data_IF_530004309897
#
_entry.id   IF_530004309897
#
_cell.length_a   1.000
_cell.length_b   1.000
_cell.length_c   1.000
_cell.angle_alpha   90.00
_cell.angle_beta   90.00
_cell.angle_gamma   90.00
#
_symmetry.space_group_name_H-M   'P 1'
#
loop_
_entity.id
_entity.type
_entity.pdbx_description
1 polymer ?
#
# COMPACT_ATOMS: atom_id res chain seq x y z
N UNK A 1 18.97 -12.60 3.32
CA UNK A 1 18.68 -13.48 5.03
C UNK A 1 17.72 -12.45 5.54
N UNK A 2 18.04 -11.96 6.17
CA UNK A 2 17.57 -10.72 6.96
C UNK A 2 16.05 -9.85 6.99
N UNK A 3 16.31 -9.24 5.26
CA UNK A 3 14.93 -9.19 4.93
C UNK A 3 13.78 -9.63 5.41
N UNK A 4 14.02 -11.43 5.00
CA UNK A 4 13.24 -12.00 4.94
C UNK A 4 12.24 -12.49 6.33
N UNK A 5 13.51 -12.48 7.00
CA UNK A 5 12.85 -12.35 8.98
C UNK A 5 12.40 -11.32 9.38
N UNK A 6 12.64 -10.41 9.18
CA UNK A 6 11.97 -9.00 9.37
C UNK A 6 10.80 -8.86 8.88
N UNK A 7 10.14 -9.02 7.22
CA UNK A 7 9.02 -9.21 6.76
C UNK A 7 8.14 -10.07 7.30
N UNK A 8 8.68 -11.27 7.75
CA UNK A 8 7.71 -12.55 8.19
C UNK A 8 7.62 -11.88 9.77
N UNK A 9 8.13 -11.73 10.13
CA UNK A 9 7.84 -11.18 11.55
C UNK A 9 6.92 -10.43 11.64
N UNK A 10 7.35 -9.13 10.98
CA UNK A 10 6.44 -8.07 11.09
C UNK A 10 5.23 -8.24 10.60
N UNK A 11 5.27 -9.14 9.53
CA UNK A 11 3.41 -9.41 8.88
C UNK A 11 3.04 -10.09 10.24
N UNK A 12 3.31 -11.05 10.44
CA UNK A 12 3.09 -12.21 11.29
C UNK A 12 2.64 -11.10 13.36
N UNK A 13 3.42 -10.70 13.65
CA UNK A 13 3.20 -9.19 14.19
C UNK A 13 2.06 -8.56 14.11
N UNK A 14 1.94 -7.97 12.86
CA UNK A 14 0.75 -6.88 12.61
C UNK A 14 -0.84 -7.69 12.45
N UNK A 15 -0.32 -8.76 11.85
CA UNK A 15 -1.51 -9.54 11.44
C UNK A 15 -2.42 -10.27 12.93
N UNK A 16 -1.60 -10.49 13.88
CA UNK A 16 -1.68 -11.23 15.10
C UNK A 16 -2.59 -9.70 15.81
N UNK A 17 -1.43 -8.64 16.06
CA UNK A 17 -2.20 -7.69 16.66
C UNK A 17 -3.09 -6.65 16.05
N UNK A 18 -3.57 -6.93 14.88
CA UNK A 18 -4.60 -6.31 14.35
C UNK A 18 -5.89 -7.50 14.54
N UNK A 19 -5.47 -8.74 14.55
CA UNK A 19 -6.65 -9.49 14.95
C UNK A 19 -6.97 -9.46 16.27
N UNK A 20 -6.29 -9.41 16.81
CA UNK A 20 -6.30 -9.30 18.74
C UNK A 20 -7.40 -7.85 18.68
N UNK A 21 -7.17 -6.63 18.30
CA UNK A 21 -7.45 -5.67 18.82
C UNK A 21 -8.68 -5.37 18.32
N UNK A 22 -8.73 -5.82 16.94
CA UNK A 22 -10.69 -6.25 16.71
C UNK A 22 -11.52 -7.46 17.45
N UNK A 23 -10.66 -7.75 18.10
CA UNK A 23 -11.49 -9.46 18.71
C UNK A 23 -11.70 -9.09 20.41
N UNK A 24 -10.39 -8.08 20.88
CA UNK A 24 -10.56 -8.19 22.39
C UNK A 24 -11.33 -6.99 22.69
N UNK A 25 -11.23 -5.81 21.59
CA UNK A 25 -11.14 -4.67 21.97
C UNK A 25 -12.40 -3.64 20.41
N UNK A 26 -13.61 -4.41 20.13
CA UNK A 26 -14.29 -3.99 19.45
C UNK A 26 -14.42 -2.22 19.14
N UNK A 27 -14.54 -1.70 19.85
CA UNK A 27 -14.71 0.10 19.91
C UNK A 27 -13.36 0.43 18.97
N UNK A 28 -12.55 0.19 19.37
CA UNK A 28 -11.08 0.93 19.05
C UNK A 28 -10.55 -0.19 17.68
N UNK A 29 -10.71 -1.09 17.85
CA UNK A 29 -10.06 -2.08 16.45
C UNK A 29 -10.49 -0.99 15.13
N UNK A 30 -10.92 -0.31 14.91
CA UNK A 30 -10.95 0.62 13.71
C UNK A 30 -10.12 1.73 13.58
N UNK A 31 -10.35 1.88 14.89
CA UNK A 31 -8.97 3.17 14.75
C UNK A 31 -7.20 2.43 15.11
N UNK A 32 -7.59 1.86 15.38
CA UNK A 32 -6.25 0.98 15.88
C UNK A 32 -5.73 0.16 14.23
N UNK A 33 -6.72 -0.31 13.47
CA UNK A 33 -6.08 -0.73 12.12
C UNK A 33 -6.09 0.83 11.04
N UNK A 34 -6.86 1.96 11.27
CA UNK A 34 -6.37 2.85 10.57
C UNK A 34 -4.89 3.51 10.47
N UNK A 35 -5.18 3.28 11.98
CA UNK A 35 -3.38 4.08 12.57
C UNK A 35 -2.34 3.21 11.58
N UNK A 36 -2.48 1.66 11.78
CA UNK A 36 -1.76 1.18 11.14
C UNK A 36 -1.34 1.00 9.53
N UNK A 37 -2.37 1.69 9.32
CA UNK A 37 -2.58 1.43 7.29
C UNK A 37 -1.89 3.30 7.07
N UNK A 38 -2.28 4.20 8.09
CA UNK A 38 -1.91 5.35 7.74
C UNK A 38 -0.09 5.65 7.69
N UNK A 39 0.19 4.72 9.17
CA UNK A 39 1.61 4.69 8.76
C UNK A 39 2.35 3.75 8.03
N UNK A 40 2.05 2.62 7.67
CA UNK A 40 2.47 1.79 6.24
C UNK A 40 2.40 2.45 5.57
N UNK A 41 1.24 3.76 4.73
CA UNK A 41 1.45 3.82 3.60
C UNK A 41 2.56 5.37 4.04
N UNK A 42 2.84 6.37 5.11
CA UNK A 42 3.51 7.17 5.32
C UNK A 42 4.77 6.33 5.00
N UNK A 43 5.53 5.56 5.46
CA UNK A 43 6.60 4.70 5.77
C UNK A 43 6.87 4.91 4.43
N UNK A 44 6.04 3.74 3.46
CA UNK A 44 5.84 3.71 2.27
C UNK A 44 6.71 4.87 1.12
N UNK A 45 5.84 5.85 1.28
CA UNK A 45 6.33 7.04 0.80
C UNK A 45 7.76 7.58 0.86
N UNK A 46 8.19 7.53 2.18
CA UNK A 46 9.38 7.71 2.25
C UNK A 46 10.63 6.88 2.04
N UNK A 47 10.64 5.28 2.49
CA UNK A 47 11.96 4.61 1.73
C UNK A 47 11.56 4.47 0.61
N UNK A 48 10.38 4.83 -0.24
CA UNK A 48 10.12 4.39 -1.41
C UNK A 48 11.45 5.26 -2.29
N UNK A 49 12.41 6.18 -1.66
CA UNK A 49 13.35 6.86 -2.57
C UNK A 49 14.26 5.80 -2.43
N UNK A 50 14.78 4.64 -1.67
CA UNK A 50 15.68 3.76 -1.47
C UNK A 50 14.94 2.67 -2.86
N UNK A 51 15.92 2.65 -4.16
CA UNK A 51 15.98 1.66 -5.33
C UNK A 51 16.74 0.28 -4.33
N UNK A 52 16.09 -0.74 -4.87
CA UNK A 52 16.80 -1.93 -3.90
C UNK A 52 16.78 -3.04 -5.35
N UNK A 53 18.22 -3.84 -4.92
CA UNK A 53 18.51 -5.04 -5.79
C UNK A 53 17.73 -6.29 -5.38
N UNK A 54 17.00 -7.06 -6.32
CA UNK A 54 16.69 -8.63 -5.63
C UNK A 54 17.30 -9.44 -6.89
N UNK A 55 17.83 -10.38 -5.86
CA UNK A 55 18.01 -11.46 -7.00
C UNK A 55 17.56 -12.46 -7.12
N UNK A 56 16.98 -12.57 -8.00
CA UNK A 56 16.44 -13.96 -8.42
C UNK A 56 17.14 -15.27 -8.78
N UNK A 57 18.25 -14.88 -8.43
CA UNK A 57 19.45 -16.06 -8.88
C UNK A 57 19.92 -16.23 -10.72
N UNK A 58 18.69 -16.00 -11.27
CA UNK A 58 18.60 -15.80 -12.73
C UNK A 58 18.52 -14.94 -13.46
N UNK A 59 18.14 -14.01 -12.93
CA UNK A 59 17.64 -12.68 -13.29
C UNK A 59 18.29 -11.03 -11.84
N UNK A 60 18.68 -9.95 -12.04
CA UNK A 60 18.52 -8.99 -11.23
C UNK A 60 17.54 -8.15 -11.11
N UNK A 61 16.57 -7.89 -10.63
CA UNK A 61 15.58 -6.74 -10.79
C UNK A 61 15.73 -5.21 -9.90
N UNK A 62 15.36 -4.51 -10.52
CA UNK A 62 15.54 -3.04 -9.55
C UNK A 62 14.14 -2.45 -9.47
N UNK A 63 14.05 -2.43 -7.65
CA UNK A 63 12.78 -1.85 -7.16
C UNK A 63 12.79 -0.63 -6.22
N UNK A 64 11.80 0.38 -6.30
CA UNK A 64 11.71 0.88 -4.59
C UNK A 64 11.74 -0.03 -3.51
N UNK A 65 12.39 0.06 -2.72
CA UNK A 65 11.99 -0.82 -1.16
C UNK A 65 10.51 -0.98 -0.70
N UNK A 66 9.68 0.07 -0.97
CA UNK A 66 8.26 0.30 -0.78
C UNK A 66 7.89 -0.86 -1.30
N UNK A 67 8.01 -1.84 -2.08
CA UNK A 67 7.49 -2.91 -2.63
C UNK A 67 7.29 -4.03 -1.52
N UNK A 68 8.01 -4.30 -0.28
CA UNK A 68 8.28 -5.09 0.94
C UNK A 68 6.83 -4.20 1.53
N UNK A 69 6.79 -3.06 1.82
CA UNK A 69 5.73 -2.66 2.28
C UNK A 69 4.34 -2.49 2.12
N UNK A 70 3.67 -2.69 0.60
CA UNK A 70 2.67 -2.85 -0.07
C UNK A 70 2.02 -4.04 0.65
N UNK A 71 2.36 -4.96 0.84
CA UNK A 71 1.56 -6.18 2.01
C UNK A 71 0.75 -5.51 2.73
N UNK A 72 1.79 -5.31 3.40
CA UNK A 72 1.29 -3.91 4.78
C UNK A 72 0.41 -3.21 4.67
N UNK A 73 0.05 -2.42 3.37
CA UNK A 73 -0.65 -1.32 3.07
C UNK A 73 -2.04 -2.07 2.63
N UNK A 74 -1.87 -3.49 1.59
CA UNK A 74 -2.98 -3.43 1.20
C UNK A 74 -3.67 -4.83 1.94
N UNK A 75 -3.22 -5.25 3.15
CA UNK A 75 -3.81 -6.27 3.66
C UNK A 75 -4.69 -5.55 4.91
N UNK A 76 -4.08 -4.02 5.48
CA UNK A 76 -4.60 -3.68 6.29
C UNK A 76 -6.00 -2.80 6.16
N UNK A 77 -6.11 -2.57 5.01
CA UNK A 77 -7.48 -1.95 4.26
C UNK A 77 -8.53 -3.27 3.71
N UNK A 78 -7.80 -4.46 3.71
CA UNK A 78 -8.47 -5.56 3.42
C UNK A 78 -9.14 -5.96 4.67
N UNK A 79 -8.43 -6.01 5.51
CA UNK A 79 -8.95 -6.33 7.18
C UNK A 79 -9.87 -5.37 7.66
N UNK A 80 -9.66 -4.09 7.55
CA UNK A 80 -10.54 -3.20 7.62
C UNK A 80 -12.03 -3.32 6.80
N UNK A 81 -11.86 -3.99 5.78
CA UNK A 81 -12.83 -3.54 4.87
C UNK A 81 -13.87 -5.20 4.99
N UNK A 82 -13.04 -6.35 5.55
CA UNK A 82 -13.81 -7.58 6.23
C UNK A 82 -14.40 -7.39 7.58
N UNK A 83 -13.63 -6.73 8.37
CA UNK A 83 -14.21 -6.47 10.08
C UNK A 83 -15.38 -5.38 9.93
N UNK A 84 -15.46 -4.13 9.07
CA UNK A 84 -15.88 -2.71 9.14
C UNK A 84 -16.80 -2.90 8.30
N UNK A 85 -16.45 -3.28 7.00
CA UNK A 85 -17.07 -3.07 5.85
C UNK A 85 -16.39 -2.28 4.85
N UNK A 86 -17.42 -2.19 3.49
CA UNK A 86 -16.92 -1.13 2.33
C UNK A 86 -16.67 0.49 2.74
N UNK A 87 -17.78 0.72 3.60
CA UNK A 87 -17.95 2.38 3.75
C UNK A 87 -16.82 2.64 4.95
N UNK A 88 -16.46 1.96 5.68
CA UNK A 88 -15.29 2.37 6.33
C UNK A 88 -14.03 1.96 5.97
N UNK A 89 -13.90 0.83 5.31
CA UNK A 89 -12.35 0.93 4.37
C UNK A 89 -12.54 2.17 3.43
N UNK A 90 -13.82 2.73 2.39
CA UNK A 90 -13.50 4.00 2.10
C UNK A 90 -13.11 5.07 2.84
N UNK A 91 -13.47 5.27 3.93
CA UNK A 91 -13.18 6.22 5.31
C UNK A 91 -11.64 6.52 5.18
N UNK A 92 -11.33 5.27 5.82
CA UNK A 92 -9.70 4.84 5.85
C UNK A 92 -9.21 5.21 4.84
N UNK A 93 -9.34 4.99 3.39
CA UNK A 93 -8.51 5.57 2.42
C UNK A 93 -8.06 6.95 2.45
N UNK A 94 -9.43 7.58 2.41
CA UNK A 94 -9.48 8.94 2.20
C UNK A 94 -8.35 9.81 4.09
N UNK A 95 -8.91 9.05 4.75
CA UNK A 95 -8.24 9.64 6.22
C UNK A 95 -6.61 9.47 5.85
N UNK A 96 -6.14 8.04 5.26
CA UNK A 96 -4.40 7.76 5.03
C UNK A 96 -4.31 8.69 3.76
N UNK A 97 -5.14 9.20 2.75
CA UNK A 97 -4.80 10.00 1.63
C UNK A 97 -4.54 12.00 2.18
N UNK A 98 -5.69 12.30 2.95
CA UNK A 98 -5.38 13.32 3.69
C UNK A 98 -4.14 13.61 4.65
N UNK A 99 -3.81 12.21 5.17
CA UNK A 99 -2.66 12.36 6.06
C UNK A 99 -1.61 12.23 5.31
N UNK A 100 -1.46 12.09 4.37
CA UNK A 100 -0.50 11.77 3.26
C UNK A 100 0.42 13.07 3.10
N UNK A 101 -1.42 14.04 2.46
CA UNK A 101 -1.15 15.83 2.02
C UNK A 101 -0.26 16.55 3.83
N UNK A 102 -0.82 15.88 4.60
CA UNK A 102 -0.10 16.59 5.36
C UNK A 102 1.25 16.04 5.77
N UNK A 103 1.72 15.22 5.66
CA UNK A 103 3.00 14.13 5.89
C UNK A 103 4.15 15.08 4.88
N UNK A 104 3.23 15.54 3.64
CA UNK A 104 4.04 16.11 2.33
C UNK A 104 4.03 17.58 3.05
N UNK A 105 3.15 18.32 3.57
CA UNK A 105 3.41 19.57 3.82
C UNK A 105 4.34 19.64 5.43
N UNK A 106 4.25 18.56 6.08
CA UNK A 106 5.72 18.57 7.35
C UNK A 106 7.24 18.46 6.59
N UNK A 107 7.52 17.76 5.73
CA UNK A 107 8.38 17.73 4.57
C UNK A 107 9.05 18.86 4.01
N UNK A 108 7.68 19.32 3.35
CA UNK A 108 8.00 21.30 2.86
C UNK A 108 8.41 21.91 3.64
N UNK A 109 7.47 22.00 4.91
CA UNK A 109 7.82 23.00 5.80
C UNK A 109 9.48 22.57 6.30
N UNK A 110 9.60 21.67 6.86
CA UNK A 110 11.06 21.34 7.51
C UNK A 110 12.03 21.78 6.14
N UNK A 111 12.10 21.22 5.20
CA UNK A 111 12.83 21.52 3.87
C UNK A 111 12.96 22.69 3.86
N UNK A 112 12.34 23.70 4.05
CA UNK A 112 12.38 25.21 4.00
C UNK A 112 13.36 26.10 4.80
N UNK A 113 13.93 25.39 5.81
CA UNK A 113 14.00 25.84 6.99
C UNK A 113 15.98 25.93 6.62
N UNK A 114 16.49 26.72 6.98
CA UNK A 114 18.15 26.77 6.98
C UNK A 114 19.08 25.93 7.58
N UNK A 115 19.45 24.91 7.16
CA UNK A 115 20.35 23.99 8.13
C UNK A 115 21.25 24.60 9.43
N UNK A 116 21.28 24.00 10.28
CA UNK A 116 22.60 24.58 11.32
C UNK A 116 23.68 23.86 10.71
N UNK A 117 24.80 24.95 10.51
CA UNK A 117 26.63 24.87 10.37
C UNK A 117 27.04 23.63 11.02
N UNK A 118 26.62 22.83 11.85
CA UNK A 118 26.91 21.51 12.28
C UNK A 118 26.32 20.12 11.79
N UNK A 119 25.03 20.44 10.83
CA UNK A 119 24.33 19.86 10.49
C UNK A 119 24.78 18.89 9.27
N UNK A 120 26.08 18.18 8.73
CA UNK A 120 26.46 17.29 7.87
C UNK A 120 25.86 16.93 6.79
N UNK A 121 24.01 16.57 6.81
CA UNK A 121 23.63 15.76 5.95
C UNK A 121 22.67 16.98 5.18
N UNK A 122 22.55 17.73 5.37
CA UNK A 122 21.91 18.86 4.34
C UNK A 122 21.18 18.50 2.87
N UNK A 123 22.80 18.41 2.07
CA UNK A 123 22.30 17.83 0.84
C UNK A 123 21.83 16.35 0.42
N UNK A 124 22.40 15.30 1.69
CA UNK A 124 21.35 13.67 1.22
C UNK A 124 19.99 14.17 1.42
N UNK A 125 19.44 15.20 2.78
CA UNK A 125 18.25 15.56 3.59
C UNK A 125 17.25 16.03 2.60
N UNK A 126 17.55 17.01 1.59
CA UNK A 126 17.14 18.06 0.39
C UNK A 126 16.88 16.40 -0.53
N UNK A 127 17.99 16.10 -0.95
CA UNK A 127 17.95 14.85 -2.24
C UNK A 127 16.86 13.96 -1.71
N UNK A 128 16.38 13.25 -0.55
CA UNK A 128 16.25 12.29 0.21
C UNK A 128 14.46 12.75 -0.02
N UNK A 129 14.19 13.94 0.57
CA UNK A 129 12.52 13.99 0.94
C UNK A 129 12.27 15.31 -0.07
N UNK A 130 13.05 15.73 -1.02
CA UNK A 130 12.39 15.98 -2.37
C UNK A 130 11.91 14.87 -2.94
N UNK A 131 12.52 13.84 -2.94
CA UNK A 131 12.32 12.69 -3.96
C UNK A 131 10.98 12.06 -3.15
N UNK A 132 10.94 12.25 -1.89
CA UNK A 132 9.85 11.65 -0.97
C UNK A 132 9.08 12.38 -1.29
N UNK A 133 8.80 13.79 -1.78
CA UNK A 133 7.97 14.41 -2.38
C UNK A 133 7.08 13.94 -3.46
N UNK A 134 7.99 13.97 -4.95
CA UNK A 134 7.63 13.46 -5.64
C UNK A 134 7.45 12.45 -5.82
N UNK A 135 7.81 11.40 -5.22
CA UNK A 135 6.88 9.87 -4.78
C UNK A 135 5.68 10.05 -4.66
N UNK A 136 5.50 10.87 -3.70
CA UNK A 136 4.04 10.78 -3.12
C UNK A 136 2.99 11.92 -3.85
N UNK A 137 3.42 12.59 -4.40
CA UNK A 137 2.80 13.07 -5.87
C UNK A 137 2.28 11.89 -7.02
N UNK A 138 3.64 11.13 -7.22
CA UNK A 138 2.76 10.28 -8.32
C UNK A 138 1.95 9.14 -7.71
N UNK A 139 2.32 8.80 -6.75
CA UNK A 139 1.49 8.10 -6.13
C UNK A 139 -0.40 8.23 -6.28
N UNK A 140 -0.35 9.75 -5.87
CA UNK A 140 -1.04 10.32 -6.44
C UNK A 140 -2.04 10.33 -7.25
N UNK A 141 -1.09 10.72 -8.20
CA UNK A 141 -1.41 11.24 -9.87
C UNK A 141 -1.97 9.80 -10.57
N UNK A 142 -1.01 8.73 -10.01
CA UNK A 142 -1.52 7.08 -10.37
C UNK A 142 -2.72 6.39 -9.81
N UNK A 143 -2.91 6.65 -8.48
CA UNK A 143 -4.02 6.47 -7.90
C UNK A 143 -5.06 7.07 -8.77
N UNK A 144 -5.02 7.89 -8.46
CA UNK A 144 -6.23 8.94 -9.24
C UNK A 144 -6.74 8.70 -10.95
N UNK A 145 -5.66 8.03 -11.43
CA UNK A 145 -6.33 7.63 -13.18
C UNK A 145 -6.07 6.09 -12.83
N UNK A 146 -5.60 4.83 -12.24
CA UNK A 146 -5.98 4.05 -12.32
C UNK A 146 -7.16 3.74 -11.55
N UNK A 147 -7.92 4.42 -10.61
CA UNK A 147 -9.14 3.75 -9.97
C UNK A 147 -10.46 3.78 -11.01
N UNK A 148 -10.19 5.27 -11.90
CA UNK A 148 -10.72 5.93 -12.67
C UNK A 148 -10.80 4.83 -13.75
N UNK A 149 -9.90 4.41 -14.46
CA UNK A 149 -9.68 2.98 -15.04
C UNK A 149 -10.20 2.03 -14.79
N UNK A 150 -9.51 1.37 -13.70
CA UNK A 150 -10.47 -0.19 -13.25
C UNK A 150 -11.69 0.19 -13.01
N UNK A 151 -12.53 0.98 -12.53
CA UNK A 151 -14.15 1.21 -12.69
C UNK A 151 -14.25 0.59 -13.78
N UNK A 152 -14.00 1.53 -14.80
CA UNK A 152 -14.58 1.44 -16.40
C UNK A 152 -13.83 -0.45 -17.30
N UNK A 153 -13.28 -0.23 -17.06
CA UNK A 153 -12.43 -1.39 -17.71
C UNK A 153 -13.10 -3.48 -16.89
N UNK A 154 -13.75 -2.67 -15.48
CA UNK A 154 -14.54 -3.62 -14.77
C UNK A 154 -15.99 -3.68 -15.04
N UNK A 155 -16.37 -2.34 -15.64
CA UNK A 155 -17.71 -2.27 -16.15
C UNK A 155 -18.06 -3.24 -17.72
N UNK A 156 -17.16 -2.52 -18.26
CA UNK A 156 -16.42 -2.81 -19.38
C UNK A 156 -16.60 -4.69 -19.43
N UNK A 157 -15.54 -5.22 -18.81
CA UNK A 157 -15.65 -7.13 -18.68
C UNK A 157 -16.79 -7.12 -17.98
N UNK A 158 -17.41 -6.96 -16.97
CA UNK A 158 -18.80 -7.71 -17.15
C UNK A 158 -19.99 -7.38 -18.02
N UNK A 159 -19.93 -6.58 -19.02
CA UNK A 159 -20.66 -6.46 -19.82
C UNK A 159 -20.38 -7.44 -20.89
N UNK A 160 -19.15 -8.24 -20.90
CA UNK A 160 -18.51 -8.56 -21.83
C UNK A 160 -18.77 -10.45 -22.21
N UNK A 161 -18.38 -10.48 -20.31
CA UNK A 161 -17.98 -12.11 -19.92
C UNK A 161 -18.69 -11.93 -18.56
N UNK A 162 -20.36 -12.10 -18.48
CA UNK A 162 -21.05 -12.12 -17.91
C UNK A 162 -20.70 -13.60 -16.46
N UNK A 163 -20.69 -14.95 -16.85
CA UNK A 163 -20.32 -15.90 -16.48
C UNK A 163 -18.83 -16.52 -15.81
N UNK A 164 -18.18 -15.25 -16.34
CA UNK A 164 -16.44 -15.78 -15.91
C UNK A 164 -15.94 -14.72 -14.98
N UNK A 165 -16.63 -14.89 -13.56
CA UNK A 165 -16.48 -13.89 -12.56
C UNK A 165 -14.67 -13.83 -12.15
N UNK A 166 -13.91 -15.21 -12.34
CA UNK A 166 -12.30 -15.28 -12.28
C UNK A 166 -11.53 -14.67 -13.14
N UNK A 167 -11.89 -14.41 -14.69
CA UNK A 167 -11.15 -14.15 -15.40
C UNK A 167 -11.24 -12.30 -15.52
N UNK A 168 -12.40 -11.94 -15.32
CA UNK A 168 -12.60 -10.73 -15.14
C UNK A 168 -12.20 -9.63 -14.08
N UNK A 169 -11.88 -10.66 -12.98
CA UNK A 169 -11.32 -10.29 -11.75
C UNK A 169 -10.00 -10.31 -11.58
N UNK A 170 -8.99 -11.04 -11.82
CA UNK A 170 -7.82 -11.81 -12.37
C UNK A 170 -7.43 -10.43 -13.25
N UNK A 171 -8.02 -10.33 -14.53
CA UNK A 171 -7.66 -9.81 -15.68
C UNK A 171 -7.82 -8.34 -15.89
N UNK A 172 -8.92 -7.53 -14.33
CA UNK A 172 -8.50 -6.51 -14.18
C UNK A 172 -7.44 -6.02 -13.38
N UNK A 173 -7.51 -6.76 -12.68
CA UNK A 173 -6.50 -7.12 -11.19
C UNK A 173 -5.19 -6.51 -12.07
N UNK A 174 -4.63 -7.45 -13.12
CA UNK A 174 -2.77 -7.65 -13.23
C UNK A 174 -3.15 -6.23 -14.36
N UNK A 175 -4.01 -6.03 -15.01
CA UNK A 175 -4.10 -4.71 -15.71
C UNK A 175 -3.95 -3.32 -15.26
N UNK A 176 -4.84 -3.14 -14.01
CA UNK A 176 -4.62 -2.28 -13.10
C UNK A 176 -3.55 -2.21 -12.31
N UNK A 177 -3.14 -3.42 -11.81
CA UNK A 177 -1.35 -3.38 -11.05
C UNK A 177 -0.55 -2.84 -12.05
N UNK A 178 -0.45 -3.78 -12.82
CA UNK A 178 0.45 -3.15 -14.20
C UNK A 178 0.74 -1.53 -14.73
N UNK A 179 -0.56 -1.33 -14.53
CA UNK A 179 -0.44 0.13 -15.28
C UNK A 179 -0.25 1.42 -13.91
N UNK A 180 -0.64 0.95 -12.58
CA UNK A 180 -0.25 1.65 -11.34
C UNK A 180 0.93 1.44 -11.75
N UNK A 181 1.93 0.41 -11.40
CA UNK A 181 3.01 0.28 -11.40
C UNK A 181 3.80 1.16 -12.45
N UNK A 182 3.96 1.37 -13.63
CA UNK A 182 4.00 2.01 -15.07
C UNK A 182 4.24 3.68 -14.56
N UNK A 183 2.64 3.73 -14.47
CA UNK A 183 2.73 5.28 -14.14
C UNK A 183 2.85 5.76 -12.69
N UNK A 184 3.00 4.98 -11.72
CA UNK A 184 4.11 4.89 -10.47
C UNK A 184 5.27 5.33 -10.77
N UNK A 185 5.71 4.62 -11.53
CA UNK A 185 7.52 4.25 -11.65
C UNK A 185 7.72 5.45 -12.33
N UNK A 186 6.83 5.94 -13.85
CA UNK A 186 7.42 6.90 -14.29
C UNK A 186 7.24 7.79 -13.69
N UNK A 187 5.95 8.38 -13.39
CA UNK A 187 5.98 9.99 -12.23
C UNK A 187 7.20 10.40 -11.50
N UNK A 188 7.39 9.08 -11.23
CA UNK A 188 8.57 9.13 -9.40
C UNK A 188 9.77 9.46 -9.87
N UNK A 189 10.08 8.51 -11.12
CA UNK A 189 11.69 8.29 -11.18
C UNK A 189 12.11 9.11 -12.73
N UNK A 190 11.10 9.43 -13.53
CA UNK A 190 11.43 10.22 -14.65
C UNK A 190 12.83 10.85 -14.51
N UNK A 191 13.65 10.78 -15.19
CA UNK A 191 15.23 11.78 -15.19
C UNK A 191 15.41 11.46 -13.84
N UNK A 192 15.57 10.80 -13.44
CA UNK A 192 16.08 10.36 -11.58
C UNK A 192 16.73 9.30 -11.98
N UNK A 193 15.95 8.36 -12.35
CA UNK A 193 16.74 6.74 -12.90
C UNK A 193 15.98 5.74 -14.18
N UNK A 194 16.41 5.10 -14.56
CA UNK A 194 16.24 4.31 -15.20
C UNK A 194 14.58 3.44 -15.23
N UNK A 195 13.74 4.53 -15.74
CA UNK A 195 12.39 4.04 -15.59
C UNK A 195 12.61 2.61 -16.32
N UNK A 196 12.34 1.85 -17.50
CA UNK A 196 12.24 0.83 -17.96
C UNK A 196 12.70 -0.42 -17.12
N UNK A 197 13.54 -0.60 -16.81
CA UNK A 197 14.36 -1.79 -15.42
C UNK A 197 13.40 -1.62 -14.36
N UNK A 198 12.73 -0.30 -13.40
CA UNK A 198 12.20 -0.15 -12.41
C UNK A 198 11.01 -0.69 -12.71
N UNK A 199 10.34 -0.42 -13.53
CA UNK A 199 8.71 -0.68 -13.96
C UNK A 199 8.66 -2.31 -13.84
N UNK A 200 9.36 -2.61 -14.89
CA UNK A 200 9.13 -4.55 -14.85
C UNK A 200 9.92 -4.94 -13.60
N UNK A 201 10.68 -4.07 -12.62
CA UNK A 201 11.46 -4.92 -11.30
C UNK A 201 10.23 -4.56 -10.61
N UNK A 202 9.66 -3.45 -10.44
CA UNK A 202 8.22 -2.87 -9.43
C UNK A 202 7.03 -3.78 -10.13
N UNK A 203 6.85 -3.83 -10.91
CA UNK A 203 5.76 -4.90 -11.36
C UNK A 203 5.76 -6.42 -11.03
N UNK A 204 7.03 -6.85 -11.47
CA UNK A 204 7.61 -8.35 -10.82
C UNK A 204 7.48 -8.41 -9.81
N UNK A 205 8.30 -7.60 -8.80
CA UNK A 205 8.66 -8.03 -7.39
C UNK A 205 7.18 -7.31 -6.69
N UNK A 206 6.16 -6.47 -6.65
CA UNK A 206 5.23 -6.30 -6.21
C UNK A 206 4.20 -8.06 -6.45
N UNK A 207 3.86 -8.08 -7.48
CA UNK A 207 2.96 -9.53 -7.75
C UNK A 207 3.62 -10.52 -6.85
N UNK A 208 5.29 -11.00 -6.71
CA UNK A 208 6.00 -12.29 -6.20
C UNK A 208 5.51 -11.96 -4.14
N UNK A 209 5.77 -10.78 -4.00
CA UNK A 209 5.32 -9.98 -2.89
C UNK A 209 4.59 -10.42 -2.31
N UNK A 210 2.71 -9.85 -2.85
CA UNK A 210 1.40 -10.20 -2.82
C UNK A 210 1.13 -11.12 -2.60
N UNK A 211 2.19 -11.92 -3.67
CA UNK A 211 0.99 -13.56 -3.67
C UNK A 211 1.71 -14.09 -2.16
N UNK A 212 3.03 -14.07 -1.99
CA UNK A 212 3.32 -14.70 -0.65
C UNK A 212 2.71 -13.96 0.70
N UNK A 213 1.85 -12.62 0.98
CA UNK A 213 1.53 -12.59 1.78
C UNK A 213 -0.21 -12.87 2.16
N UNK A 214 -0.67 -13.49 1.04
CA UNK A 214 -2.27 -14.27 1.07
C UNK A 214 -2.23 -15.26 2.55
N UNK A 215 -1.26 -15.94 2.99
CA UNK A 215 -1.35 -16.53 4.09
C UNK A 215 -1.80 -16.01 5.18
N UNK A 216 -1.00 -14.37 5.58
CA UNK A 216 -1.26 -13.73 6.30
C UNK A 216 -3.06 -13.46 6.69
N UNK A 217 -3.24 -13.09 5.41
CA UNK A 217 -4.87 -12.48 5.33
C UNK A 217 -6.11 -13.74 5.58
N UNK A 218 -5.59 -14.67 5.16
CA UNK A 218 -6.17 -16.07 5.40
C UNK A 218 -5.78 -16.12 6.96
N UNK A 219 -4.72 -16.13 7.64
CA UNK A 219 -4.75 -16.84 9.02
C UNK A 219 -5.62 -15.13 9.66
N UNK A 220 -5.38 -14.43 9.79
CA UNK A 220 -6.46 -12.96 10.07
C UNK A 220 -7.59 -13.63 10.08
N UNK A 221 -8.32 -13.96 8.63
CA UNK A 221 -9.97 -14.25 9.11
C UNK A 221 -10.17 -15.52 9.48
N UNK A 222 -9.37 -17.04 9.84
CA UNK A 222 -9.38 -17.66 10.35
C UNK A 222 -9.85 -17.20 11.92
N UNK A 223 -8.68 -16.64 12.55
CA UNK A 223 -8.66 -15.57 14.21
C UNK A 223 -10.05 -14.99 13.92
N UNK A 224 -10.76 -14.29 13.35
CA UNK A 224 -12.14 -13.37 13.14
C UNK A 224 -13.43 -14.46 13.71
N UNK A 225 -13.04 -15.38 12.54
CA UNK A 225 -14.04 -16.70 12.65
C UNK A 225 -15.01 -17.20 14.22
N UNK A 226 -13.92 -17.12 15.04
CA UNK A 226 -14.77 -17.96 16.57
C UNK A 226 -15.48 -16.64 17.64
N UNK A 227 -15.52 -15.33 16.73
CA UNK A 227 -16.33 -14.28 17.31
C UNK A 227 -17.19 -14.34 16.56
N UNK A 228 -18.58 -14.52 16.75
CA UNK A 228 -19.67 -14.06 15.99
C UNK A 228 -20.09 -12.90 16.12
N UNK A 229 -19.21 -11.88 15.39
CA UNK A 229 -18.85 -10.45 15.36
C UNK A 229 -20.88 -10.11 14.87
N UNK A 230 -21.36 -10.25 15.76
CA UNK A 230 -23.03 -9.78 15.91
C UNK A 230 -22.88 -8.73 14.52
N UNK A 231 -23.31 -8.40 13.71
CA UNK A 231 -24.31 -7.95 12.38
C UNK A 231 -24.69 -6.86 13.52
N UNK A 232 -24.93 -6.91 14.51
CA UNK A 232 -25.54 -5.80 15.16
C UNK A 232 -24.96 -4.29 15.16
N UNK A 233 -23.23 -4.82 15.65
CA UNK A 233 -23.15 -3.33 16.24
C UNK A 233 -22.05 -2.24 14.91
N UNK A 234 -22.35 -3.38 13.23
CA UNK A 234 -21.64 -2.59 12.10
C UNK A 234 -22.57 -2.95 11.00
N UNK A 235 -24.09 -2.97 11.70
CA UNK A 235 -25.37 -2.83 10.79
C UNK A 235 -26.09 -1.42 11.01
N UNK A 236 -25.37 -0.39 10.57
CA UNK A 236 -25.46 0.58 10.54
C UNK A 236 -26.21 1.08 9.11
N UNK A 237 -27.76 0.63 8.79
CA UNK A 237 -28.37 1.07 7.59
C UNK A 237 -28.03 0.22 6.47
N UNK A 238 -28.20 -0.73 6.07
CA UNK A 238 -28.48 -1.13 4.36
C UNK A 238 -29.79 -0.60 4.18
N UNK A 239 -29.92 0.59 3.31
CA UNK A 239 -30.90 0.87 2.87
C UNK A 239 -30.25 2.03 1.76
#
# INVERSE_FOLDING_TARGET
>A
MLVWLYWIAGLTLTTYLSASLVRRFPEVGLQALVAFYVIYLAASQILAVRIVRFELGFYTLHAPAAVFLYPFIAQAIDMINEAYGYRKAQWSILIAFLTQVLLVIFILLVNSLKPAPFFKYEEAWQRIFAQGVRITAASWASFLICQSLDARVFAWLKRRYEEKVWLRSMGSDVLNLTLDSVLFVTFAFWGVAPVGPLVLGQVVSKNIIGLLDTPWFLWYKRMLRPVGLRREVYGGQAQ
#
